data_IF_523472123617
#
_entry.id   IF_523472123617
#
_cell.length_a   1.000
_cell.length_b   1.000
_cell.length_c   1.000
_cell.angle_alpha   90.00
_cell.angle_beta   90.00
_cell.angle_gamma   90.00
#
_symmetry.space_group_name_H-M   'P 1'
#
loop_
_entity.id
_entity.type
_entity.pdbx_description
1 polymer ?
#
# COMPACT_ATOMS: atom_id res chain seq x y z
N UNK A 1 -14.56 -8.86 -16.66
CA UNK A 1 -14.04 -8.97 -15.59
C UNK A 1 -14.19 -10.56 -15.09
N UNK A 2 -15.44 -10.57 -14.34
CA UNK A 2 -15.56 -11.98 -13.68
C UNK A 2 -15.17 -12.99 -14.97
N UNK A 3 -15.46 -12.95 -15.92
CA UNK A 3 -15.82 -14.55 -17.32
C UNK A 3 -14.41 -14.36 -17.66
N UNK A 4 -13.67 -13.26 -17.95
CA UNK A 4 -12.54 -12.97 -18.85
C UNK A 4 -11.29 -13.73 -17.40
N UNK A 5 -11.74 -13.50 -16.18
CA UNK A 5 -10.76 -14.33 -15.30
C UNK A 5 -10.44 -15.42 -14.91
N UNK A 6 -11.97 -16.23 -15.31
CA UNK A 6 -11.93 -17.44 -14.89
C UNK A 6 -13.07 -17.73 -13.76
N UNK A 7 -13.36 -16.38 -13.48
CA UNK A 7 -14.42 -16.24 -12.22
C UNK A 7 -15.97 -16.33 -12.76
N UNK A 8 -16.85 -16.24 -11.71
CA UNK A 8 -18.27 -16.11 -11.36
C UNK A 8 -18.62 -15.03 -11.07
N UNK A 9 -20.01 -14.25 -11.33
CA UNK A 9 -20.26 -13.14 -10.49
C UNK A 9 -20.62 -13.00 -9.23
N UNK A 10 -20.63 -13.54 -8.60
CA UNK A 10 -20.48 -13.81 -7.19
C UNK A 10 -19.10 -13.67 -6.63
N UNK A 11 -18.21 -14.41 -7.21
CA UNK A 11 -16.49 -14.06 -6.58
C UNK A 11 -16.16 -12.57 -7.03
N UNK A 12 -16.65 -12.36 -7.86
CA UNK A 12 -16.49 -10.91 -8.14
C UNK A 12 -16.77 -9.99 -7.60
N UNK A 13 -18.20 -10.20 -6.86
CA UNK A 13 -18.98 -9.41 -6.00
C UNK A 13 -18.30 -9.19 -4.72
N UNK A 14 -17.63 -10.25 -4.10
CA UNK A 14 -16.95 -11.09 -2.60
C UNK A 14 -15.43 -9.81 -3.03
N UNK A 15 -14.96 -9.73 -4.01
CA UNK A 15 -13.69 -9.29 -4.45
C UNK A 15 -14.23 -7.60 -4.16
N UNK A 16 -15.01 -6.76 -4.45
CA UNK A 16 -15.51 -5.83 -4.60
C UNK A 16 -16.45 -5.10 -3.22
N UNK A 17 -16.74 -6.07 -2.33
CA UNK A 17 -17.06 -6.17 -1.27
C UNK A 17 -15.89 -5.61 -0.18
N UNK A 18 -14.65 -6.84 -0.66
CA UNK A 18 -13.93 -6.30 0.46
C UNK A 18 -12.59 -5.27 0.18
N UNK A 19 -12.92 -5.00 -1.40
CA UNK A 19 -11.64 -4.03 -1.86
C UNK A 19 -12.30 -2.27 -1.79
N UNK A 20 -11.59 -1.89 -0.88
CA UNK A 20 -11.80 0.01 -0.55
C UNK A 20 -12.03 0.74 -2.07
N UNK A 21 -12.93 0.57 -3.02
CA UNK A 21 -12.97 0.83 -4.23
C UNK A 21 -12.87 2.58 -4.37
N UNK A 22 -12.81 3.44 -3.07
CA UNK A 22 -13.08 4.72 -3.16
C UNK A 22 -14.05 5.54 -4.14
N UNK A 23 -14.58 5.51 -4.31
CA UNK A 23 -15.93 5.97 -4.95
C UNK A 23 -16.01 7.41 -5.14
N UNK A 24 -15.83 8.03 -4.11
CA UNK A 24 -15.48 9.71 -3.97
C UNK A 24 -13.92 9.91 -3.87
N UNK A 25 -13.67 10.96 -4.55
CA UNK A 25 -12.21 11.39 -4.76
C UNK A 25 -11.78 11.78 -3.35
N UNK A 26 -12.78 12.10 -2.24
CA UNK A 26 -12.51 12.53 -0.83
C UNK A 26 -12.10 11.28 -0.11
N UNK A 27 -12.58 10.27 -0.26
CA UNK A 27 -12.45 9.33 0.31
C UNK A 27 -11.26 8.53 0.17
N UNK A 28 -10.63 8.87 -1.09
CA UNK A 28 -9.06 8.16 -1.05
C UNK A 28 -8.18 9.44 -0.30
N UNK A 29 -8.38 10.61 -0.69
CA UNK A 29 -7.71 11.42 -0.01
C UNK A 29 -7.70 11.73 1.26
N UNK A 30 -8.67 11.42 1.68
CA UNK A 30 -8.73 11.19 3.56
C UNK A 30 -8.02 9.78 3.94
N UNK A 31 -8.39 8.23 2.90
CA UNK A 31 -7.21 7.21 3.57
C UNK A 31 -5.81 7.59 3.00
N UNK A 32 -5.53 8.63 2.29
CA UNK A 32 -3.97 8.94 1.97
C UNK A 32 -3.44 9.45 3.37
N UNK A 33 -4.44 10.54 3.96
CA UNK A 33 -3.74 11.37 4.76
C UNK A 33 -3.91 10.51 6.13
N UNK A 34 -4.34 8.99 5.94
CA UNK A 34 -4.61 8.67 7.41
C UNK A 34 -3.56 8.00 7.54
N UNK A 35 -3.50 7.11 9.22
CA UNK A 35 -2.40 6.51 9.82
C UNK A 35 -2.21 4.90 9.12
N UNK A 36 -3.62 5.21 8.35
CA UNK A 36 -3.70 3.42 7.89
C UNK A 36 -2.41 3.03 6.44
N UNK A 37 -2.24 3.68 5.82
CA UNK A 37 -1.01 3.08 4.68
C UNK A 37 -0.40 3.10 5.80
N UNK A 38 0.43 3.68 6.45
CA UNK A 38 1.78 3.50 7.81
C UNK A 38 1.32 2.08 8.34
N UNK A 39 0.40 1.81 8.60
CA UNK A 39 0.22 0.72 9.63
C UNK A 39 0.18 -0.41 8.28
N UNK A 40 -0.92 -0.21 6.79
CA UNK A 40 -0.27 -1.35 6.15
C UNK A 40 1.11 -1.57 5.51
N UNK A 41 1.69 -0.51 5.01
CA UNK A 41 3.15 -0.39 4.50
C UNK A 41 4.22 -0.91 5.93
N UNK A 42 4.00 -0.76 7.04
CA UNK A 42 4.71 -2.04 8.04
C UNK A 42 4.63 -3.42 7.80
N UNK A 43 3.31 -3.69 7.86
CA UNK A 43 3.11 -4.97 7.73
C UNK A 43 3.53 -5.14 6.09
N UNK A 44 3.67 -4.89 5.31
CA UNK A 44 3.87 -5.19 3.67
C UNK A 44 5.47 -5.29 3.83
N UNK A 45 6.37 -4.16 4.37
CA UNK A 45 7.76 -4.22 4.22
C UNK A 45 8.38 -5.58 5.25
N UNK A 46 7.74 -5.80 6.16
CA UNK A 46 8.11 -6.71 7.38
C UNK A 46 7.67 -7.94 6.50
N UNK A 47 6.57 -8.10 5.99
CA UNK A 47 7.01 -9.77 4.92
C UNK A 47 7.26 -9.79 4.10
N UNK A 48 7.56 -9.03 3.22
CA UNK A 48 8.59 -8.72 2.16
C UNK A 48 9.97 -9.03 2.11
N UNK A 49 10.56 -8.46 3.46
CA UNK A 49 11.59 -8.92 4.05
C UNK A 49 11.89 -10.27 4.60
N UNK A 50 10.92 -10.78 5.43
CA UNK A 50 10.93 -11.81 6.06
C UNK A 50 10.58 -13.16 4.73
N UNK A 51 9.40 -12.99 3.61
CA UNK A 51 9.75 -13.92 2.25
C UNK A 51 11.02 -13.88 1.43
N UNK A 52 12.07 -12.89 1.55
CA UNK A 52 13.04 -12.57 0.51
C UNK A 52 12.51 -12.07 -0.78
N UNK A 53 11.51 -11.39 -1.00
CA UNK A 53 11.57 -10.35 -1.70
C UNK A 53 12.23 -9.33 -1.88
N UNK A 54 12.83 -8.47 -1.14
CA UNK A 54 14.03 -7.82 -1.16
C UNK A 54 15.72 -7.81 -1.90
N UNK A 55 15.19 -10.07 -2.10
CA UNK A 55 16.26 -10.70 -2.56
C UNK A 55 17.17 -11.25 -1.69
N UNK A 56 18.20 -11.87 -1.53
CA UNK A 56 19.13 -12.07 -0.51
C UNK A 56 20.07 -11.25 0.16
N UNK A 57 20.47 -10.55 -0.62
CA UNK A 57 21.49 -9.71 -0.06
C UNK A 57 21.12 -8.66 0.63
N UNK A 58 19.35 -8.53 0.70
CA UNK A 58 18.84 -7.73 1.73
C UNK A 58 19.27 -7.18 3.14
N UNK A 59 19.80 -6.02 3.92
CA UNK A 59 20.47 -6.37 4.61
C UNK A 59 18.98 -6.18 6.09
N UNK A 60 17.83 -5.47 5.73
CA UNK A 60 16.85 -5.01 6.39
C UNK A 60 15.85 -4.93 5.62
N UNK A 61 14.70 -5.20 6.08
CA UNK A 61 13.25 -4.60 5.77
C UNK A 61 13.07 -2.61 5.31
N UNK A 62 14.33 -1.89 6.08
CA UNK A 62 14.58 -0.65 6.30
C UNK A 62 15.12 -0.11 4.81
N UNK A 63 15.87 -1.49 3.91
CA UNK A 63 16.24 -0.32 2.65
C UNK A 63 15.55 0.15 1.95
N UNK A 64 14.43 0.50 2.03
CA UNK A 64 13.69 1.01 1.15
C UNK A 64 12.78 1.93 2.56
N UNK A 65 12.95 3.42 2.02
CA UNK A 65 12.20 4.54 2.46
C UNK A 65 10.90 4.57 1.66
N UNK A 66 9.90 4.89 3.22
CA UNK A 66 8.80 4.50 2.84
C UNK A 66 8.20 6.22 3.49
N UNK A 67 7.67 7.45 2.64
CA UNK A 67 6.77 8.39 3.04
C UNK A 67 5.82 8.39 3.07
N UNK A 68 5.67 9.65 4.31
CA UNK A 68 3.71 9.57 4.58
C UNK A 68 3.20 10.84 4.49
N UNK A 69 2.50 11.15 4.30
CA UNK A 69 1.81 12.64 4.13
C UNK A 69 1.75 13.36 5.36
N UNK A 70 2.13 12.69 6.69
CA UNK A 70 2.49 14.01 8.14
C UNK A 70 4.03 13.50 7.90
N UNK A 71 4.44 13.56 6.84
CA UNK A 71 6.28 13.91 6.75
C UNK A 71 6.81 12.41 7.48
N UNK A 72 6.37 11.82 7.96
CA UNK A 72 7.03 10.51 8.48
C UNK A 72 7.67 9.55 7.52
N UNK A 73 8.67 8.58 7.93
CA UNK A 73 9.11 7.86 6.93
C UNK A 73 9.14 6.32 7.76
N UNK A 74 8.84 5.29 6.97
CA UNK A 74 9.52 4.23 7.80
C UNK A 74 10.83 3.49 6.28
N UNK A 75 11.69 2.74 7.28
CA UNK A 75 13.25 2.47 6.54
C UNK A 75 13.77 4.04 6.16
N UNK A 76 14.83 3.52 5.01
CA UNK A 76 15.85 4.81 4.71
C UNK A 76 15.62 5.84 4.29
N UNK A 77 15.66 6.93 4.94
CA UNK A 77 15.31 8.45 4.32
C UNK A 77 16.25 8.52 3.30
N UNK A 78 17.25 8.65 3.62
CA UNK A 78 18.04 8.88 2.18
C UNK A 78 17.72 8.18 0.81
N UNK A 79 16.59 6.96 0.86
CA UNK A 79 16.01 6.21 -0.27
C UNK A 79 14.94 5.62 -0.42
N UNK A 80 14.11 6.99 -0.84
CA UNK A 80 12.47 6.70 -0.67
C UNK A 80 12.40 6.18 -1.56
N UNK A 81 11.29 5.43 -1.82
CA UNK A 81 11.20 4.70 -3.22
C UNK A 81 9.56 4.78 -3.41
N UNK A 82 8.67 5.18 -2.60
CA UNK A 82 7.31 4.65 -1.68
C UNK A 82 6.81 6.33 -1.57
N UNK A 83 5.90 6.99 -1.47
CA UNK A 83 5.25 7.97 -1.26
C UNK A 83 3.44 7.51 -1.59
N UNK A 84 3.30 7.83 -0.10
CA UNK A 84 1.65 8.01 0.01
C UNK A 84 1.27 9.27 0.72
N UNK A 85 0.47 10.26 -0.05
CA UNK A 85 0.62 11.50 0.56
C UNK A 85 -0.77 11.74 -0.25
N UNK A 86 -1.85 12.46 0.41
CA UNK A 86 -2.94 13.81 0.03
C UNK A 86 -2.82 14.97 -0.96
N UNK A 87 -1.42 14.99 -0.55
CA UNK A 87 -0.55 16.59 -1.83
C UNK A 87 -1.33 16.92 -3.14
N UNK A 88 -1.45 15.63 -3.92
CA UNK A 88 -2.34 15.86 -5.34
C UNK A 88 -3.38 14.92 -5.18
N UNK A 89 -3.91 15.06 -4.50
CA UNK A 89 -5.72 14.68 -4.23
C UNK A 89 -6.87 15.38 -3.65
N UNK A 90 -6.19 16.84 -3.89
CA UNK A 90 -7.21 18.40 -3.13
C UNK A 90 -6.90 19.02 -4.04
#
# INVERSE_FOLDING_TARGET
MAQASGGTVDEFKQQLATTAMFYKAADAATFAASAKPKETMEQVRQFSYEKGLYGESAPSADIVGISFDDGSVLGDKNNIKLRFTAKYMQ
#
